data_IF_985815321445
#
_entry.id   IF_985815321445
#
_cell.length_a   1.000
_cell.length_b   1.000
_cell.length_c   1.000
_cell.angle_alpha   90.00
_cell.angle_beta   90.00
_cell.angle_gamma   90.00
#
_symmetry.space_group_name_H-M   'P 1'
#
loop_
_entity.id
_entity.type
_entity.pdbx_description
1 polymer ?
#
# COMPACT_ATOMS: atom_id res chain seq x y z
N UNK A 1 -3.40 3.59 33.33
CA UNK A 1 -3.44 4.91 31.97
C UNK A 1 -2.69 4.35 31.07
N UNK A 2 -2.80 3.78 30.13
CA UNK A 2 -1.92 2.76 29.09
C UNK A 2 -2.70 2.57 27.68
N UNK A 3 -3.43 3.26 27.37
CA UNK A 3 -4.62 3.55 25.99
C UNK A 3 -3.56 4.31 25.23
N UNK A 4 -3.34 5.47 25.33
CA UNK A 4 -2.64 6.43 24.45
C UNK A 4 -1.71 6.23 23.46
N UNK A 5 -0.41 5.01 23.95
CA UNK A 5 0.68 4.92 23.12
C UNK A 5 -0.30 3.68 22.02
N UNK A 6 -0.85 2.90 22.02
CA UNK A 6 -1.82 1.74 20.85
C UNK A 6 -2.24 2.65 19.84
N UNK A 7 -2.58 4.17 20.12
CA UNK A 7 -3.58 4.76 19.43
C UNK A 7 -2.53 5.82 18.60
N UNK A 8 -1.33 6.12 18.99
CA UNK A 8 -0.50 6.83 18.18
C UNK A 8 0.39 5.82 17.00
N UNK A 9 0.85 4.75 17.77
CA UNK A 9 1.45 3.92 16.79
C UNK A 9 0.85 2.96 16.21
N UNK A 10 -0.45 3.13 15.65
CA UNK A 10 -1.54 2.50 14.84
C UNK A 10 -1.81 3.72 14.09
N UNK A 11 -2.09 5.08 14.44
CA UNK A 11 -1.90 6.40 13.34
C UNK A 11 -0.49 5.94 13.23
N UNK A 12 0.21 5.80 13.47
CA UNK A 12 1.84 6.70 12.69
C UNK A 12 1.81 5.37 11.69
N UNK A 13 1.36 4.13 12.22
CA UNK A 13 1.40 3.40 11.09
C UNK A 13 0.64 3.08 9.85
N UNK A 14 -0.79 3.99 10.21
CA UNK A 14 -1.67 4.27 8.98
C UNK A 14 -1.06 5.24 8.17
N UNK A 15 -0.58 6.51 8.91
CA UNK A 15 0.34 7.94 7.97
C UNK A 15 0.91 7.24 6.87
N UNK A 16 1.83 6.49 7.80
CA UNK A 16 3.25 5.33 6.87
C UNK A 16 2.30 4.54 5.76
N UNK A 17 1.74 3.60 5.99
CA UNK A 17 0.91 2.75 4.97
C UNK A 17 0.03 3.91 3.64
N UNK A 18 -0.44 4.70 4.05
CA UNK A 18 -0.88 6.01 2.93
C UNK A 18 0.38 5.99 2.13
N UNK A 19 1.67 6.77 3.04
CA UNK A 19 2.30 7.44 1.72
C UNK A 19 3.39 6.66 0.87
N UNK A 20 3.72 5.22 1.68
CA UNK A 20 3.25 4.14 0.40
C UNK A 20 2.62 3.95 -0.43
N UNK A 21 2.11 3.47 0.15
CA UNK A 21 0.82 3.77 -0.98
C UNK A 21 0.54 4.64 -2.18
N UNK A 22 0.65 5.81 -1.62
CA UNK A 22 0.57 6.97 -2.79
C UNK A 22 1.87 6.34 -3.63
N UNK A 23 3.32 6.34 -3.13
CA UNK A 23 4.39 6.18 -3.71
C UNK A 23 4.24 4.83 -4.92
N UNK A 24 3.62 4.07 -4.31
CA UNK A 24 3.51 3.15 -5.24
C UNK A 24 2.67 3.54 -6.25
N UNK A 25 1.34 3.76 -6.19
CA UNK A 25 0.60 4.35 -7.59
C UNK A 25 1.31 5.19 -8.05
N UNK A 26 2.29 6.03 -7.95
CA UNK A 26 2.92 6.94 -8.70
C UNK A 26 3.80 6.40 -9.65
N UNK A 27 3.94 5.41 -9.10
CA UNK A 27 5.25 4.70 -9.59
C UNK A 27 4.64 3.85 -11.02
N UNK A 28 3.54 3.35 -10.67
CA UNK A 28 2.90 2.85 -11.52
C UNK A 28 2.03 3.11 -12.72
N UNK A 29 1.83 4.46 -12.32
CA UNK A 29 0.90 5.48 -13.14
C UNK A 29 2.37 6.55 -13.96
N UNK A 30 3.31 6.83 -13.53
CA UNK A 30 4.75 6.75 -14.29
C UNK A 30 5.02 5.79 -15.68
N UNK A 31 5.22 4.07 -15.15
CA UNK A 31 5.44 3.62 -16.17
C UNK A 31 4.15 3.08 -17.06
N UNK A 32 3.08 3.63 -16.75
CA UNK A 32 1.66 3.87 -17.27
C UNK A 32 1.10 2.44 -17.00
N UNK A 33 1.06 1.65 -16.47
CA UNK A 33 0.52 0.71 -16.51
C UNK A 33 -0.79 0.76 -14.90
N UNK A 34 -1.67 0.15 -15.62
CA UNK A 34 -2.85 -0.19 -15.02
C UNK A 34 -2.62 -1.12 -13.87
N UNK A 35 -3.45 -1.82 -13.02
CA UNK A 35 -3.34 -2.35 -11.96
C UNK A 35 -3.17 -4.10 -12.44
N UNK A 36 -4.03 -3.98 -13.29
CA UNK A 36 -4.38 -5.46 -14.14
C UNK A 36 -3.14 -6.01 -14.94
N UNK A 37 -2.50 -4.87 -15.91
CA UNK A 37 -1.15 -5.07 -16.32
C UNK A 37 0.01 -5.24 -15.25
N UNK A 38 -0.03 -4.75 -14.54
CA UNK A 38 1.09 -5.26 -13.06
C UNK A 38 1.17 -6.27 -12.50
N UNK A 39 -0.62 -7.05 -12.61
CA UNK A 39 -1.08 -8.41 -12.21
C UNK A 39 -0.47 -9.06 -13.75
N UNK A 40 -0.22 -8.66 -14.67
CA UNK A 40 -0.18 -9.58 -15.76
C UNK A 40 1.44 -9.37 -15.84
N UNK A 41 1.99 -8.83 -15.38
CA UNK A 41 3.67 -8.55 -15.64
C UNK A 41 4.53 -9.46 -14.76
N UNK A 42 3.61 -9.22 -13.39
CA UNK A 42 4.51 -9.83 -12.12
C UNK A 42 3.73 -11.35 -12.18
N UNK A 43 3.20 -12.10 -13.23
CA UNK A 43 2.71 -13.38 -12.83
C UNK A 43 1.95 -13.91 -12.19
N UNK A 44 0.94 -13.01 -11.77
CA UNK A 44 0.26 -12.92 -10.62
C UNK A 44 0.82 -12.62 -9.46
N UNK A 45 1.73 -12.67 -8.89
CA UNK A 45 2.32 -12.41 -7.80
C UNK A 45 1.83 -11.55 -7.02
N UNK A 46 1.40 -10.06 -7.84
CA UNK A 46 0.70 -9.10 -7.49
C UNK A 46 -0.28 -9.04 -7.70
N UNK A 47 -1.60 -9.23 -7.37
CA UNK A 47 -3.00 -9.38 -7.63
C UNK A 47 -3.34 -8.04 -7.37
N UNK A 48 -3.97 -7.19 -8.71
CA UNK A 48 -4.35 -6.04 -9.23
C UNK A 48 -5.20 -5.61 -7.80
N UNK A 49 -6.59 -6.84 -7.19
CA UNK A 49 -7.08 -6.03 -6.14
C UNK A 49 -6.18 -5.76 -4.97
N UNK A 50 -5.18 -6.71 -4.30
CA UNK A 50 -4.39 -6.53 -3.25
C UNK A 50 -3.49 -5.36 -3.62
N UNK A 51 -2.86 -5.16 -4.86
CA UNK A 51 -1.89 -4.25 -5.08
C UNK A 51 -3.20 -2.34 -5.04
N UNK A 52 -4.00 -2.51 -5.19
CA UNK A 52 -4.90 -1.43 -5.14
C UNK A 52 -5.29 -1.22 -3.80
N UNK A 53 -5.82 -1.87 -2.87
CA UNK A 53 -5.39 -2.09 -1.50
C UNK A 53 -4.77 -1.26 -0.65
N UNK A 54 -3.17 -1.30 -1.06
CA UNK A 54 -1.93 -1.09 -1.01
C UNK A 54 -2.02 0.34 -1.20
N UNK A 55 -2.28 0.53 -2.61
CA UNK A 55 -2.36 2.05 -3.40
C UNK A 55 -3.06 3.54 -2.36
N UNK A 56 -4.32 2.82 -1.87
CA UNK A 56 -4.90 3.62 -0.68
C UNK A 56 -4.98 3.26 0.20
N UNK A 57 -3.66 3.14 0.93
CA UNK A 57 -3.50 2.43 2.52
C UNK A 57 -4.82 1.72 2.91
N UNK A 58 -5.48 1.12 2.75
CA UNK A 58 -6.43 0.31 3.41
C UNK A 58 -5.73 -1.08 3.69
N UNK A 59 -4.12 -1.06 3.62
CA UNK A 59 -4.09 -2.18 3.92
C UNK A 59 -2.31 -1.93 4.32
N UNK A 60 -2.01 -2.54 5.60
CA UNK A 60 -0.83 -2.38 5.70
C UNK A 60 0.26 -3.28 4.85
N UNK A 61 1.02 -2.05 4.27
CA UNK A 61 2.65 -2.73 4.11
C UNK A 61 3.21 -3.21 5.00
N UNK A 62 3.80 -4.35 5.54
CA UNK A 62 4.79 -4.93 6.07
C UNK A 62 6.25 -5.00 5.57
N UNK A 63 7.62 -4.15 5.50
CA UNK A 63 8.68 -4.51 5.46
C UNK A 63 9.52 -5.40 6.45
N UNK A 64 9.77 -6.51 6.04
CA UNK A 64 10.81 -7.48 7.10
C UNK A 64 11.57 -6.67 7.72
#
# INVERSE_FOLDING_TARGET
>A
MSTTTLDEDEYTRSQYGRQVGERLRLIRRQKRLSLQEVEAISDQEFKASVLGAYERGERAISVP
#
